data_IF_997710399827
#
_entry.id   IF_997710399827
#
_cell.length_a   1.000
_cell.length_b   1.000
_cell.length_c   1.000
_cell.angle_alpha   90.00
_cell.angle_beta   90.00
_cell.angle_gamma   90.00
#
_symmetry.space_group_name_H-M   'P 1'
#
loop_
_entity.id
_entity.type
_entity.pdbx_description
1 polymer ?
#
# COMPACT_ATOMS: atom_id res chain seq x y z
N UNK A 1 -10.65 12.55 -32.03
CA UNK A 1 -9.14 12.25 -31.15
C UNK A 1 -9.65 11.04 -30.13
N UNK A 2 -8.97 10.12 -30.38
CA UNK A 2 -8.94 8.57 -29.26
C UNK A 2 -8.96 9.02 -28.36
N UNK A 3 -9.79 9.08 -27.41
CA UNK A 3 -10.05 9.11 -25.94
C UNK A 3 -9.19 7.75 -25.16
N UNK A 4 -8.14 7.89 -24.65
CA UNK A 4 -7.39 7.35 -23.92
C UNK A 4 -7.77 6.97 -22.39
N UNK A 5 -7.75 5.68 -22.10
CA UNK A 5 -7.97 6.25 -21.02
C UNK A 5 -7.07 4.95 -19.95
N UNK A 6 -6.55 5.49 -18.96
CA UNK A 6 -5.52 4.67 -18.16
C UNK A 6 -6.73 4.29 -17.05
N UNK A 7 -5.80 2.83 -16.67
CA UNK A 7 -6.62 1.93 -15.84
C UNK A 7 -5.15 1.85 -14.83
N UNK A 8 -5.41 2.08 -13.25
CA UNK A 8 -4.47 1.61 -12.08
C UNK A 8 -5.06 1.05 -11.31
N UNK A 9 -4.55 -0.08 -11.14
CA UNK A 9 -4.99 -1.47 -10.75
C UNK A 9 -3.93 -1.51 -9.29
N UNK A 10 -4.76 -2.53 -8.75
CA UNK A 10 -3.64 -2.86 -7.29
C UNK A 10 -3.13 -4.02 -7.88
N UNK A 11 -2.03 -4.05 -7.11
CA UNK A 11 -0.92 -5.23 -7.54
C UNK A 11 -1.27 -6.59 -8.01
N UNK A 12 -0.78 -7.27 -9.22
CA UNK A 12 -1.07 -8.05 -9.66
C UNK A 12 -1.32 -9.16 -9.36
N UNK A 13 -0.05 -9.72 -8.08
CA UNK A 13 0.33 -10.82 -7.14
C UNK A 13 -0.48 -10.71 -6.45
N UNK A 14 -1.42 -9.53 -6.11
CA UNK A 14 -2.30 -9.76 -4.78
C UNK A 14 -3.92 -9.61 -5.45
N UNK A 15 -4.56 -9.40 -6.32
CA UNK A 15 -5.77 -9.65 -6.62
C UNK A 15 -5.26 -9.39 -8.44
N UNK A 16 -6.53 -11.02 -8.91
CA UNK A 16 -6.82 -10.72 -10.33
C UNK A 16 -7.40 -9.51 -10.76
N UNK A 17 -7.89 -8.37 -10.08
CA UNK A 17 -8.06 -7.17 -11.08
C UNK A 17 -7.71 -7.02 -12.39
N UNK A 18 -6.03 -7.09 -12.02
CA UNK A 18 -5.44 -6.08 -12.81
C UNK A 18 -5.54 -7.12 -14.19
N UNK A 19 -5.28 -8.45 -14.71
CA UNK A 19 -5.58 -9.53 -15.38
C UNK A 19 -7.16 -9.11 -16.00
N UNK A 20 -7.97 -9.10 -14.81
CA UNK A 20 -9.50 -8.92 -15.37
C UNK A 20 -9.76 -7.59 -16.83
N UNK A 21 -8.68 -6.16 -15.85
CA UNK A 21 -8.97 -5.33 -16.63
C UNK A 21 -8.10 -5.35 -18.20
N UNK A 22 -6.97 -6.27 -18.10
CA UNK A 22 -6.34 -6.88 -19.10
C UNK A 22 -7.00 -7.26 -20.13
N UNK A 23 -7.78 -8.16 -19.45
CA UNK A 23 -8.74 -8.62 -20.42
C UNK A 23 -9.82 -8.36 -21.32
N UNK A 24 -10.03 -7.31 -20.80
CA UNK A 24 -11.79 -6.12 -20.55
C UNK A 24 -10.93 -5.25 -21.92
N UNK A 25 -9.80 -4.69 -21.39
CA UNK A 25 -9.19 -3.85 -22.82
C UNK A 25 -9.30 -4.37 -23.69
N UNK A 26 -9.00 -5.88 -23.85
CA UNK A 26 -9.26 -6.50 -25.54
C UNK A 26 -10.28 -6.98 -25.86
N UNK A 27 -10.92 -6.63 -25.25
CA UNK A 27 -12.53 -6.76 -25.37
C UNK A 27 -13.28 -5.50 -25.97
N UNK A 28 -12.71 -4.49 -25.74
CA UNK A 28 -13.89 -3.51 -26.01
C UNK A 28 -12.96 -2.54 -27.04
N UNK A 29 -13.71 -1.16 -27.36
CA UNK A 29 -13.00 -0.50 -28.42
C UNK A 29 -12.39 0.51 -28.27
N UNK A 30 -12.65 0.84 -26.70
CA UNK A 30 -11.81 1.89 -26.00
C UNK A 30 -10.02 1.82 -26.12
N UNK A 31 -9.70 2.86 -26.15
CA UNK A 31 -8.20 2.40 -26.20
C UNK A 31 -8.02 3.12 -24.66
N UNK A 32 -7.51 1.24 -23.93
CA UNK A 32 -7.25 1.28 -22.81
C UNK A 32 -5.89 0.86 -22.01
N UNK A 33 -4.96 1.65 -21.89
CA UNK A 33 -3.66 2.00 -20.81
C UNK A 33 -4.05 1.05 -19.73
N UNK A 34 -3.82 -0.32 -19.05
CA UNK A 34 -4.04 -1.04 -18.17
C UNK A 34 -2.52 -0.86 -17.39
N UNK A 35 -2.42 -0.45 -16.25
CA UNK A 35 -1.55 -0.54 -15.14
C UNK A 35 -1.64 -1.29 -13.90
N UNK A 36 -0.20 -1.85 -13.54
CA UNK A 36 0.01 -2.66 -12.43
C UNK A 36 0.79 -1.90 -11.53
N UNK A 37 -0.09 -0.90 -10.26
CA UNK A 37 0.85 0.08 -9.53
C UNK A 37 1.76 -0.54 -8.62
N UNK A 38 1.68 -2.38 -8.62
CA UNK A 38 3.02 -3.15 -7.80
C UNK A 38 2.81 -2.52 -6.13
N UNK A 39 1.60 -1.91 -6.01
CA UNK A 39 1.10 -1.84 -4.66
C UNK A 39 -0.18 -1.72 -4.09
N UNK A 40 -1.50 -1.35 -3.18
CA UNK A 40 -2.32 -1.67 -2.97
C UNK A 40 -2.65 -0.30 -1.64
N UNK A 41 -4.09 0.44 -1.55
CA UNK A 41 -3.98 1.05 -0.48
C UNK A 41 -3.25 2.28 -0.70
N UNK A 42 -3.31 3.25 0.46
CA UNK A 42 -3.32 4.11 -0.06
C UNK A 42 -1.99 4.77 -0.65
N UNK A 43 -0.73 3.86 -1.10
CA UNK A 43 0.24 3.69 -1.93
C UNK A 43 -0.14 3.82 -3.53
N UNK A 44 -1.26 3.07 -3.74
CA UNK A 44 -1.83 3.27 -5.09
C UNK A 44 -2.87 4.70 -5.10
N UNK A 45 -3.34 4.84 -4.36
CA UNK A 45 -3.96 6.38 -4.61
C UNK A 45 -3.09 7.19 -4.76
N UNK A 46 -1.50 7.20 -4.31
CA UNK A 46 -0.43 8.49 -4.58
C UNK A 46 -0.45 8.34 -6.06
N UNK A 47 -0.49 6.99 -6.68
CA UNK A 47 -0.99 7.00 -8.23
C UNK A 47 -1.68 7.62 -9.18
N UNK A 48 -2.66 7.27 -8.15
CA UNK A 48 -4.12 7.18 -9.11
C UNK A 48 -4.30 9.32 -9.52
N UNK A 49 -4.26 9.58 -7.76
CA UNK A 49 -4.56 11.38 -7.91
C UNK A 49 -3.64 12.02 -8.39
N UNK A 50 -2.47 11.41 -8.61
CA UNK A 50 -1.65 12.33 -9.47
C UNK A 50 -2.21 12.04 -10.91
N UNK A 51 -2.18 10.95 -11.80
CA UNK A 51 -2.52 10.62 -12.91
C UNK A 51 -3.66 11.69 -13.01
N UNK A 52 -5.07 11.87 -12.22
CA UNK A 52 -6.11 12.31 -12.04
C UNK A 52 -5.80 13.80 -12.38
N UNK A 53 -4.98 14.58 -11.34
CA UNK A 53 -4.58 15.95 -11.69
C UNK A 53 -4.06 16.02 -12.72
N UNK A 54 -2.66 15.55 -13.21
CA UNK A 54 -2.06 15.96 -14.74
C UNK A 54 -3.23 15.63 -15.98
N UNK A 55 -3.91 14.59 -15.77
CA UNK A 55 -5.50 14.99 -17.30
C UNK A 55 -6.09 15.76 -16.89
N UNK A 56 -6.59 16.38 -15.76
CA UNK A 56 -7.24 17.65 -15.53
C UNK A 56 -6.83 18.61 -15.74
N UNK A 57 -5.46 18.98 -15.56
CA UNK A 57 -4.30 19.80 -16.63
C UNK A 57 -4.02 19.60 -18.16
N UNK A 58 -4.61 18.57 -18.87
CA UNK A 58 -4.56 18.49 -20.17
C UNK A 58 -3.16 17.88 -21.02
N UNK A 59 -2.27 17.12 -19.61
CA UNK A 59 -1.14 16.83 -20.03
C UNK A 59 -1.39 15.55 -20.96
N UNK A 60 -0.59 15.12 -21.47
CA UNK A 60 -0.36 13.85 -22.27
C UNK A 60 -0.35 12.68 -21.59
N UNK A 61 -0.86 11.60 -22.20
CA UNK A 61 -0.51 10.11 -21.78
C UNK A 61 0.93 9.48 -21.44
N UNK A 62 1.87 10.02 -22.08
CA UNK A 62 3.27 10.01 -21.99
C UNK A 62 3.82 10.56 -20.51
N UNK A 63 3.48 11.79 -20.65
CA UNK A 63 3.50 12.54 -19.14
C UNK A 63 2.85 12.02 -18.01
N UNK A 64 2.07 11.86 -18.30
CA UNK A 64 1.18 10.96 -17.09
C UNK A 64 2.08 9.71 -16.65
N UNK A 65 1.48 8.68 -17.79
CA UNK A 65 2.99 7.27 -17.50
C UNK A 65 4.29 7.49 -16.51
N UNK A 66 4.84 8.52 -17.39
CA UNK A 66 6.20 9.22 -16.45
C UNK A 66 6.04 9.46 -15.09
N UNK A 67 5.06 9.83 -14.44
CA UNK A 67 4.51 10.43 -13.21
C UNK A 67 4.12 9.48 -12.42
N UNK A 68 3.15 8.34 -13.23
CA UNK A 68 3.12 7.20 -12.21
C UNK A 68 4.26 6.70 -11.95
N UNK A 69 4.94 6.03 -13.08
CA UNK A 69 6.49 5.57 -12.95
C UNK A 69 7.13 6.25 -11.93
N UNK A 70 7.76 7.39 -11.54
CA UNK A 70 7.62 8.51 -10.74
C UNK A 70 7.78 7.85 -9.17
N UNK A 71 6.30 8.29 -8.89
CA UNK A 71 5.56 8.42 -7.71
C UNK A 71 5.59 6.62 -7.55
N UNK A 72 5.17 5.69 -8.10
CA UNK A 72 5.87 4.32 -7.75
C UNK A 72 7.35 3.70 -7.35
N UNK A 73 8.12 4.74 -7.43
CA UNK A 73 9.80 4.58 -7.21
C UNK A 73 9.91 5.23 -5.88
N UNK A 74 9.26 6.24 -5.50
CA UNK A 74 9.24 6.86 -4.39
C UNK A 74 8.03 6.59 -3.41
N UNK A 75 7.67 5.79 -3.78
CA UNK A 75 6.11 5.46 -2.43
C UNK A 75 6.92 3.96 -1.74
N UNK A 76 6.68 3.40 -0.78
CA UNK A 76 6.69 2.54 0.08
C UNK A 76 5.74 2.28 1.16
N UNK A 77 4.89 1.24 0.96
CA UNK A 77 3.72 0.20 2.11
C UNK A 77 4.21 -0.38 2.59
N UNK A 78 4.07 -0.37 4.17
CA UNK A 78 4.71 -1.19 5.44
C UNK A 78 3.13 -1.45 6.16
N UNK A 79 2.52 -2.85 6.09
CA UNK A 79 1.43 -3.59 6.31
C UNK A 79 1.91 -4.03 7.83
N UNK A 80 1.26 -3.61 9.09
CA UNK A 80 1.15 -4.43 10.52
C UNK A 80 0.40 -5.30 10.60
N UNK A 81 0.58 -6.61 10.58
CA UNK A 81 -1.05 -7.94 10.98
C UNK A 81 -0.64 -8.22 12.34
N UNK A 82 -1.25 -7.88 13.13
CA UNK A 82 -1.68 -8.61 14.57
C UNK A 82 -2.40 -9.84 14.52
N UNK A 83 -3.05 -10.28 13.58
CA UNK A 83 -4.22 -11.16 13.45
C UNK A 83 -3.74 -11.90 12.21
N UNK A 84 -3.27 -13.59 11.99
CA UNK A 84 -2.59 -14.04 10.57
C UNK A 84 -4.13 -14.71 10.57
N UNK A 85 -4.77 -14.93 10.90
CA UNK A 85 -5.91 -15.96 10.70
C UNK A 85 -6.40 -15.67 9.27
N UNK A 86 -6.75 -14.24 9.14
CA UNK A 86 -6.99 -13.18 8.00
C UNK A 86 -6.37 -13.68 6.61
N UNK A 87 -4.94 -13.66 6.71
CA UNK A 87 -3.95 -13.52 5.83
C UNK A 87 -3.33 -14.90 5.10
N UNK A 88 -3.66 -16.00 6.02
CA UNK A 88 -3.68 -17.13 6.21
C UNK A 88 -4.66 -17.83 5.23
N UNK A 89 -6.04 -17.96 5.83
CA UNK A 89 -7.15 -18.19 5.00
C UNK A 89 -7.00 -17.48 3.54
N UNK A 90 -6.80 -16.47 3.43
CA UNK A 90 -6.98 -15.71 2.54
C UNK A 90 -5.65 -16.04 1.34
N UNK A 91 -5.04 -16.71 1.45
CA UNK A 91 -3.64 -17.31 0.96
C UNK A 91 -2.86 -16.44 0.19
N UNK A 92 -2.57 -15.05 1.03
CA UNK A 92 -1.60 -13.92 0.57
C UNK A 92 -0.52 -14.29 1.40
N UNK A 93 -0.96 -15.03 2.49
CA UNK A 93 0.77 -15.13 3.43
C UNK A 93 1.52 -16.20 2.66
N UNK A 94 1.26 -16.86 1.44
CA UNK A 94 2.08 -18.18 1.24
C UNK A 94 3.18 -17.96 0.17
N UNK A 95 3.38 -16.40 0.01
CA UNK A 95 4.29 -15.86 -0.83
C UNK A 95 5.23 -15.31 0.35
N UNK A 96 5.19 -14.85 1.72
CA UNK A 96 5.71 -14.51 2.66
C UNK A 96 6.54 -15.37 3.95
N UNK A 97 6.15 -16.48 3.45
CA UNK A 97 6.66 -17.63 4.96
C UNK A 97 6.82 -19.21 4.43
N UNK A 98 7.31 -20.01 5.42
CA UNK A 98 7.93 -21.06 5.37
C UNK A 98 6.61 -21.79 6.53
N UNK A 99 6.70 -22.37 6.99
CA UNK A 99 5.52 -23.67 7.88
C UNK A 99 5.01 -22.74 8.68
N UNK A 100 3.56 -22.64 8.49
CA UNK A 100 2.46 -21.92 8.95
C UNK A 100 2.37 -22.12 10.42
N UNK A 101 2.00 -23.42 10.69
CA UNK A 101 2.02 -24.14 12.61
C UNK A 101 2.62 -23.22 13.06
N UNK A 102 4.04 -22.64 12.93
CA UNK A 102 4.92 -22.06 13.91
C UNK A 102 4.43 -20.50 14.09
N UNK A 103 3.96 -19.80 13.05
CA UNK A 103 3.44 -18.49 13.36
C UNK A 103 2.34 -17.97 13.86
N UNK A 104 1.15 -19.14 14.16
CA UNK A 104 0.01 -18.76 14.95
C UNK A 104 0.37 -17.98 16.23
N UNK A 105 -0.04 -16.78 16.13
CA UNK A 105 0.05 -15.74 17.19
C UNK A 105 1.26 -14.64 17.38
N UNK A 106 1.85 -14.78 15.80
CA UNK A 106 2.78 -13.95 15.88
C UNK A 106 1.88 -13.45 15.07
N UNK A 107 2.70 -11.44 15.31
CA UNK A 107 2.06 -9.98 14.94
C UNK A 107 3.61 -9.78 13.93
N UNK A 108 3.22 -9.62 12.77
CA UNK A 108 4.59 -9.18 11.26
C UNK A 108 3.88 -7.84 11.05
N UNK A 109 5.34 -7.13 10.58
CA UNK A 109 5.69 -6.15 9.44
C UNK A 109 5.66 -6.94 8.36
N UNK A 110 4.98 -6.65 7.56
CA UNK A 110 5.27 -6.53 5.59
C UNK A 110 5.39 -5.48 5.31
N UNK A 111 6.11 -5.66 4.15
CA UNK A 111 6.21 -4.67 3.06
C UNK A 111 6.20 -5.23 1.62
N UNK A 112 5.36 -3.91 0.97
CA UNK A 112 4.56 -3.97 -0.41
C UNK A 112 5.56 -4.21 -1.23
N UNK A 113 6.06 -4.86 -1.92
CA UNK A 113 7.56 -5.22 -3.22
C UNK A 113 6.90 -4.77 -4.17
N UNK A 114 7.67 -5.02 -5.27
CA UNK A 114 6.97 -5.29 -6.78
C UNK A 114 7.65 -6.80 -6.69
N UNK A 115 7.92 -7.80 -5.66
CA UNK A 115 8.34 -8.71 -6.44
C UNK A 115 7.35 -9.73 -4.73
N UNK A 116 6.59 -9.58 -4.26
CA UNK A 116 5.37 -9.87 -3.08
C UNK A 116 5.69 -9.27 -1.53
N UNK A 117 5.08 -9.99 -1.01
CA UNK A 117 4.61 -9.13 0.22
C UNK A 117 6.32 -9.77 0.98
N UNK A 118 6.86 -8.81 1.67
CA UNK A 118 8.04 -9.09 2.13
C UNK A 118 8.34 -8.66 3.90
N UNK A 119 8.66 -9.44 4.95
CA UNK A 119 8.78 -10.03 6.12
C UNK A 119 9.92 -8.90 6.40
N UNK A 120 9.31 -8.27 6.75
CA UNK A 120 10.29 -6.63 7.92
C UNK A 120 10.27 -7.81 9.10
N UNK A 121 9.82 -7.79 10.09
CA UNK A 121 9.69 -8.32 11.25
C UNK A 121 8.85 -9.28 11.58
N UNK A 122 8.72 -9.88 12.87
CA UNK A 122 7.97 -10.97 13.50
C UNK A 122 8.20 -11.19 14.78
N UNK A 123 7.25 -11.17 15.59
CA UNK A 123 7.29 -10.92 16.83
C UNK A 123 6.22 -11.30 17.86
N UNK A 124 6.02 -11.99 19.22
CA UNK A 124 4.67 -12.15 19.62
C UNK A 124 3.81 -10.99 20.36
N UNK A 125 4.78 -10.07 20.65
CA UNK A 125 4.60 -8.56 21.01
C UNK A 125 4.30 -7.73 20.07
N UNK A 126 2.89 -6.24 20.38
CA UNK A 126 3.16 -4.95 19.93
C UNK A 126 4.40 -4.67 19.83
N UNK A 127 5.49 -4.50 20.91
CA UNK A 127 6.69 -4.14 21.28
C UNK A 127 7.16 -4.24 20.16
N UNK A 128 7.50 -5.52 19.10
CA UNK A 128 7.71 -6.04 17.70
C UNK A 128 7.55 -4.78 16.74
N UNK A 129 5.99 -4.42 16.70
CA UNK A 129 6.01 -3.68 15.11
C UNK A 129 6.42 -2.20 15.78
N UNK A 130 6.03 -1.97 17.10
CA UNK A 130 6.78 -0.45 17.55
C UNK A 130 8.29 -0.20 16.50
N UNK A 131 8.97 -1.20 17.54
CA UNK A 131 10.19 -1.26 17.17
C UNK A 131 10.26 -0.78 15.29
N UNK A 132 10.11 -1.68 14.66
CA UNK A 132 10.16 -1.22 13.54
C UNK A 132 9.42 0.02 12.59
N UNK A 133 8.08 0.62 13.43
CA UNK A 133 7.69 1.95 13.22
C UNK A 133 8.62 2.64 13.40
N UNK A 134 8.91 2.65 14.68
CA UNK A 134 10.23 3.75 15.10
C UNK A 134 11.41 3.68 14.23
N UNK A 135 11.71 2.72 13.33
CA UNK A 135 13.07 2.75 12.68
C UNK A 135 12.48 3.04 11.16
N UNK A 136 11.10 2.90 11.00
CA UNK A 136 10.66 3.06 9.40
C UNK A 136 10.55 4.78 9.67
N UNK A 137 9.94 5.54 10.79
CA UNK A 137 10.34 6.58 11.25
C UNK A 137 11.41 7.51 10.64
N UNK A 138 12.69 6.73 11.39
CA UNK A 138 14.05 7.55 11.83
C UNK A 138 14.47 7.17 10.15
N UNK A 139 14.08 5.84 9.86
CA UNK A 139 14.50 5.99 7.63
C UNK A 139 13.64 7.15 6.63
N UNK A 140 12.55 7.28 7.33
CA UNK A 140 11.46 8.65 6.94
C UNK A 140 12.29 10.35 6.76
N UNK A 141 12.74 9.97 7.96
CA UNK A 141 13.70 11.34 8.30
C UNK A 141 14.51 11.67 7.41
N UNK A 142 14.96 10.61 6.83
CA UNK A 142 16.78 10.82 5.62
C UNK A 142 15.65 11.29 4.31
N UNK A 143 14.42 11.26 4.20
CA UNK A 143 13.72 11.46 2.58
C UNK A 143 12.79 12.85 3.06
N UNK A 144 12.89 13.57 1.85
CA UNK A 144 11.70 14.19 1.93
C UNK A 144 10.28 13.76 1.72
N UNK A 145 9.86 13.38 2.94
CA UNK A 145 8.55 13.14 2.72
C UNK A 145 6.92 14.03 2.27
N UNK A 146 6.75 13.82 1.32
CA UNK A 146 5.43 14.69 0.88
C UNK A 146 4.22 14.34 0.96
N UNK A 147 3.98 12.77 1.22
CA UNK A 147 2.73 12.10 1.85
C UNK A 147 2.70 10.55 2.71
N UNK A 148 1.82 11.08 3.32
CA UNK A 148 1.71 9.99 4.60
C UNK A 148 0.25 9.68 4.43
N UNK A 149 0.62 7.85 4.40
CA UNK A 149 -1.07 7.46 4.47
C UNK A 149 -0.85 6.83 5.48
N UNK A 150 -1.40 6.76 6.54
CA UNK A 150 -1.98 5.76 7.72
C UNK A 150 -3.68 4.94 7.58
N UNK A 151 -3.59 3.49 7.15
CA UNK A 151 -4.84 2.88 6.82
C UNK A 151 -4.99 2.00 8.05
N UNK A 152 -6.40 1.91 8.50
CA UNK A 152 -6.02 0.97 9.73
C UNK A 152 -8.12 0.34 9.98
N UNK A 153 -7.49 -0.75 10.77
CA UNK A 153 -8.71 -2.02 10.68
C UNK A 153 -9.00 -1.76 12.33
N UNK A 154 -9.93 -0.45 12.29
CA UNK A 154 -9.97 0.03 14.33
C UNK A 154 -8.73 0.75 14.79
N UNK A 155 -9.27 1.39 15.39
CA UNK A 155 -8.09 3.07 15.82
C UNK A 155 -8.20 1.98 17.58
N UNK A 156 -6.92 1.29 18.02
CA UNK A 156 -6.30 1.13 18.96
C UNK A 156 -5.26 1.72 19.59
N UNK A 157 -5.23 2.22 20.67
CA UNK A 157 -4.39 2.97 21.38
C UNK A 157 -2.80 2.95 21.15
N UNK A 158 -2.60 2.09 20.18
CA UNK A 158 -1.20 1.01 19.62
C UNK A 158 -1.38 2.18 18.18
N UNK A 159 -2.11 2.03 17.81
CA UNK A 159 -2.38 2.39 16.13
C UNK A 159 -2.23 4.10 16.10
N UNK A 160 -3.22 4.66 17.11
CA UNK A 160 -3.10 6.13 17.69
C UNK A 160 -1.58 6.74 18.15
N UNK A 161 -1.01 5.82 18.87
CA UNK A 161 0.16 6.21 18.77
C UNK A 161 1.05 6.51 17.82
N UNK A 162 0.76 5.45 16.80
CA UNK A 162 1.52 5.47 15.38
C UNK A 162 1.60 6.77 14.87
N UNK A 163 0.09 7.04 14.85
CA UNK A 163 -0.74 8.19 14.06
C UNK A 163 -0.05 9.54 14.73
N UNK A 164 -0.09 9.79 15.97
CA UNK A 164 0.59 10.34 16.96
C UNK A 164 2.17 10.63 16.50
N UNK A 165 2.81 9.67 16.15
CA UNK A 165 4.35 9.82 16.24
C UNK A 165 4.38 10.42 14.93
N UNK A 166 4.06 10.20 13.70
CA UNK A 166 4.01 10.05 12.33
C UNK A 166 3.66 11.93 12.01
N UNK A 167 2.91 12.23 13.33
CA UNK A 167 2.30 13.81 13.01
C UNK A 167 3.24 14.55 13.18
N UNK A 168 3.59 13.86 14.60
CA UNK A 168 5.25 14.72 15.32
C UNK A 168 6.47 15.14 14.39
N UNK A 169 6.46 13.71 13.95
CA UNK A 169 8.16 13.64 13.04
C UNK A 169 7.92 14.43 11.63
N UNK A 170 6.52 14.60 11.15
CA UNK A 170 6.56 14.85 9.95
C UNK A 170 5.38 16.39 9.81
N UNK A 171 5.20 16.85 10.22
CA UNK A 171 4.28 17.97 10.51
C UNK A 171 3.96 18.48 9.09
N UNK A 172 4.53 18.70 7.96
CA UNK A 172 4.63 19.19 6.86
C UNK A 172 4.27 18.55 5.85
N UNK A 173 4.14 16.61 6.30
CA UNK A 173 3.65 15.63 5.00
C UNK A 173 1.76 15.96 4.87
N UNK A 174 1.53 15.71 4.06
CA UNK A 174 -0.18 15.78 3.59
C UNK A 174 -0.34 14.47 4.60
N UNK A 175 -0.87 13.92 5.07
CA UNK A 175 -1.45 13.02 5.81
C UNK A 175 -2.69 12.54 5.94
N UNK A 176 -2.89 11.26 5.58
CA UNK A 176 -4.43 10.84 5.34
C UNK A 176 -4.48 9.44 6.38
N UNK A 177 -5.50 9.45 7.19
CA UNK A 177 -5.60 8.36 8.01
C UNK A 177 -7.23 8.37 7.35
N UNK A 178 -7.77 6.88 7.23
CA UNK A 178 -8.35 6.31 7.43
C UNK A 178 -8.46 4.99 7.78
N UNK A 179 -10.31 4.11 7.63
CA UNK A 179 -10.57 3.35 7.47
C UNK A 179 -9.96 2.32 6.73
N UNK A 180 -9.95 1.35 6.34
CA UNK A 180 -8.79 0.06 5.86
C UNK A 180 -10.55 0.03 5.08
N UNK A 181 -10.48 -0.46 3.16
CA UNK A 181 -11.88 -0.90 2.57
C UNK A 181 -12.20 -2.43 2.88
N UNK A 182 -13.00 -2.58 2.86
CA UNK A 182 -13.61 -3.93 3.38
C UNK A 182 -12.85 -5.22 2.49
N UNK A 183 -12.42 -5.21 1.29
CA UNK A 183 -11.54 -5.95 0.77
C UNK A 183 -9.98 -6.18 1.26
N UNK A 184 -9.59 -5.40 1.61
CA UNK A 184 -8.77 -4.87 2.32
C UNK A 184 -8.92 -5.48 4.11
N UNK A 185 -9.67 -5.43 4.08
CA UNK A 185 -9.73 -6.19 5.96
C UNK A 185 -9.61 -7.72 6.14
N UNK A 186 -10.70 -7.98 4.95
CA UNK A 186 -10.84 -9.33 5.43
C UNK A 186 -9.56 -10.59 4.63
N UNK A 187 -8.66 -9.56 4.38
CA UNK A 187 -7.23 -10.36 4.39
C UNK A 187 -6.12 -9.83 5.19
N UNK A 188 -6.59 -8.81 5.70
CA UNK A 188 -5.13 -8.39 6.68
C UNK A 188 -5.68 -8.33 8.27
N UNK A 189 -6.86 -8.96 8.39
CA UNK A 189 -7.48 -8.85 9.54
C UNK A 189 -7.77 -7.76 10.29
N UNK A 190 -8.67 -7.86 11.42
CA UNK A 190 -8.45 -7.01 12.84
C UNK A 190 -7.63 -6.35 13.25
N UNK A 191 -7.45 -5.37 14.07
CA UNK A 191 -6.43 -4.15 13.84
C UNK A 191 -5.23 -4.34 13.32
N UNK A 192 -5.05 -4.37 11.81
CA UNK A 192 -4.21 -4.27 11.22
C UNK A 192 -3.93 -3.08 10.80
N UNK A 193 -3.14 -2.18 10.63
CA UNK A 193 -2.97 -1.18 10.13
C UNK A 193 -2.04 -1.07 8.99
N UNK A 194 -1.48 0.00 8.20
CA UNK A 194 -0.95 0.11 7.07
C UNK A 194 0.46 1.41 7.42
N UNK A 195 1.05 1.66 7.13
CA UNK A 195 1.67 2.88 6.65
C UNK A 195 1.71 3.25 5.68
N UNK A 196 2.21 4.15 4.50
CA UNK A 196 3.00 4.21 3.15
C UNK A 196 2.93 5.49 3.39
N UNK A 197 4.00 5.81 2.68
CA UNK A 197 4.73 7.41 2.31
C UNK A 197 5.13 7.91 0.59
N UNK A 198 5.30 8.55 0.59
CA UNK A 198 6.03 9.33 -1.20
C UNK A 198 6.61 10.29 -0.75
N UNK A 199 8.26 9.93 -0.50
CA UNK A 199 9.34 10.51 -1.00
C UNK A 199 9.42 11.31 -2.25
N UNK A 200 9.26 12.81 -2.52
CA UNK A 200 10.41 13.38 -3.47
C UNK A 200 11.08 14.14 -3.21
#
# INVERSE_FOLDING_TARGET
>A
MAVLFIAILAASYLSGTFQAAQQASQLTSADVTVIDSGTVDRALSFQVLKAAELANKGQSAEEILHAIKNIKSNSELYVGIVHLENLIKGGRIGKVMGRVSTMLNMKLMLRVTNTGLELETKGRGLKTLQKKVDALIDHMKTSSVKEIGVTHVGLTPFIEKIIAQLKENFPQADSYIDYASPTLMSHAGKEAFAISYCAV
#
